data_IF_665969876611
#
_entry.id   IF_665969876611
#
_cell.length_a   1.000
_cell.length_b   1.000
_cell.length_c   1.000
_cell.angle_alpha   90.00
_cell.angle_beta   90.00
_cell.angle_gamma   90.00
#
_symmetry.space_group_name_H-M   'P 1'
#
loop_
_entity.id
_entity.type
_entity.pdbx_description
1 polymer ?
#
# COMPACT_ATOMS: atom_id res chain seq x y z
N UNK A 1 21.84 -55.02 2.29
CA UNK A 1 22.02 -54.34 0.88
C UNK A 1 20.80 -53.55 0.59
N UNK A 2 20.82 -52.51 0.39
CA UNK A 2 19.60 -51.52 -0.30
C UNK A 2 20.15 -51.32 -1.09
N UNK A 3 19.62 -51.04 -2.55
CA UNK A 3 19.74 -50.78 -3.83
C UNK A 3 18.58 -49.55 -4.06
N UNK A 4 19.24 -49.07 -5.35
CA UNK A 4 18.62 -48.16 -5.63
C UNK A 4 19.42 -48.15 -7.25
N UNK A 5 17.77 -47.97 -8.13
CA UNK A 5 18.17 -47.93 -9.66
C UNK A 5 19.51 -49.46 -10.17
N UNK A 6 19.20 -50.41 -9.55
CA UNK A 6 20.37 -51.80 -10.03
C UNK A 6 21.76 -51.00 -8.59
N UNK A 7 21.81 -49.94 -8.09
CA UNK A 7 23.20 -49.84 -7.48
C UNK A 7 23.17 -49.70 -6.06
N UNK A 8 24.11 -50.56 -5.50
CA UNK A 8 23.95 -50.78 -4.41
C UNK A 8 24.18 -49.54 -3.57
N UNK A 9 23.79 -49.32 -2.37
CA UNK A 9 23.66 -48.17 -1.99
C UNK A 9 24.46 -48.03 -0.31
N UNK A 10 23.93 -49.32 0.32
CA UNK A 10 24.74 -49.40 1.88
C UNK A 10 24.61 -50.70 1.92
N UNK A 11 24.91 -51.19 3.07
CA UNK A 11 25.25 -53.05 3.53
C UNK A 11 25.77 -52.73 4.70
N UNK A 12 24.87 -53.54 5.47
CA UNK A 12 25.10 -53.89 6.56
C UNK A 12 25.48 -55.28 7.13
N UNK A 13 26.82 -55.26 7.53
CA UNK A 13 27.20 -56.91 8.19
C UNK A 13 27.05 -56.95 9.49
N UNK A 14 26.17 -58.03 9.69
CA UNK A 14 26.70 -58.56 11.00
C UNK A 14 26.55 -60.20 11.11
N UNK A 15 27.26 -60.67 12.15
CA UNK A 15 28.09 -62.46 12.70
C UNK A 15 26.44 -62.32 13.33
N UNK A 16 26.22 -63.29 13.08
CA UNK A 16 24.82 -64.45 13.87
C UNK A 16 26.03 -65.92 14.24
N UNK A 17 25.88 -66.54 15.14
CA UNK A 17 26.31 -67.17 16.00
C UNK A 17 24.99 -68.60 16.12
N UNK A 18 24.78 -69.43 15.78
CA UNK A 18 23.31 -70.20 15.60
C UNK A 18 24.33 -71.42 15.85
N UNK A 19 23.32 -72.51 17.37
CA UNK A 19 23.53 -73.47 17.24
C UNK A 19 22.73 -74.14 16.17
N UNK A 20 23.36 -75.96 16.51
CA UNK A 20 22.34 -76.36 15.57
C UNK A 20 20.95 -76.75 15.83
N UNK A 21 20.56 -76.16 14.58
CA UNK A 21 18.84 -76.15 14.50
C UNK A 21 18.28 -74.94 15.39
N UNK A 22 18.65 -74.13 15.06
CA UNK A 22 17.94 -72.81 16.30
C UNK A 22 17.37 -71.50 14.89
N UNK A 23 16.13 -71.14 14.83
CA UNK A 23 16.00 -70.09 13.87
C UNK A 23 16.53 -68.74 14.68
N UNK A 24 16.93 -68.01 14.03
CA UNK A 24 17.65 -66.55 14.63
C UNK A 24 17.00 -65.91 13.89
N UNK A 25 16.34 -64.62 14.82
CA UNK A 25 15.32 -63.32 14.37
C UNK A 25 16.17 -62.17 14.47
N UNK A 26 16.92 -61.47 13.48
CA UNK A 26 17.32 -60.26 13.53
C UNK A 26 16.98 -59.28 12.71
N UNK A 27 16.47 -58.08 13.57
CA UNK A 27 16.21 -56.51 13.19
C UNK A 27 17.26 -55.77 12.55
N UNK A 28 17.15 -55.41 11.29
CA UNK A 28 17.95 -54.56 10.87
C UNK A 28 17.00 -53.18 10.44
N UNK A 29 17.75 -51.86 11.28
CA UNK A 29 17.50 -50.44 10.59
C UNK A 29 18.03 -50.23 9.51
N UNK A 30 17.35 -49.53 8.23
CA UNK A 30 17.65 -49.11 7.43
C UNK A 30 16.74 -47.61 7.13
N UNK A 31 17.82 -46.72 6.99
CA UNK A 31 16.51 -44.87 6.99
C UNK A 31 16.59 -45.07 5.39
N UNK A 32 16.09 -45.07 4.46
CA UNK A 32 16.51 -44.56 3.06
C UNK A 32 16.22 -43.28 2.74
N UNK A 33 17.44 -42.39 2.25
CA UNK A 33 18.19 -41.94 2.04
C UNK A 33 17.21 -40.74 0.93
N UNK A 34 16.43 -41.31 0.19
CA UNK A 34 15.25 -40.25 -1.05
C UNK A 34 13.85 -41.90 -0.90
N UNK A 35 12.90 -41.09 -1.65
CA UNK A 35 11.72 -41.60 -2.04
C UNK A 35 12.25 -42.55 -3.42
N UNK A 36 11.18 -43.71 -4.15
CA UNK A 36 11.27 -43.95 -4.98
C UNK A 36 11.47 -45.67 -4.44
N UNK A 37 11.52 -46.12 -5.67
CA UNK A 37 11.58 -47.77 -5.67
C UNK A 37 12.64 -48.20 -4.66
N UNK A 38 12.78 -49.31 -4.17
CA UNK A 38 14.17 -49.76 -3.16
C UNK A 38 13.83 -51.33 -3.39
N UNK A 39 14.79 -51.50 -3.39
CA UNK A 39 15.02 -53.36 -3.49
C UNK A 39 16.20 -53.36 -2.48
N UNK A 40 15.49 -54.69 -1.18
CA UNK A 40 16.11 -54.96 0.12
C UNK A 40 16.72 -56.63 -0.38
N UNK A 41 17.90 -56.90 -0.42
CA UNK A 41 18.50 -58.00 -0.34
C UNK A 41 19.07 -58.57 0.86
N UNK A 42 18.85 -59.96 0.92
CA UNK A 42 19.72 -60.54 2.11
C UNK A 42 20.46 -61.72 1.68
N UNK A 43 21.64 -61.55 2.05
CA UNK A 43 22.87 -62.57 1.89
C UNK A 43 22.76 -63.31 2.48
N UNK A 44 23.02 -64.73 3.18
CA UNK A 44 23.40 -65.42 4.07
C UNK A 44 24.48 -66.11 3.70
N UNK A 45 25.52 -66.27 4.26
CA UNK A 45 26.65 -67.06 4.22
C UNK A 45 26.95 -67.96 5.22
N UNK A 46 27.08 -69.20 4.79
CA UNK A 46 27.24 -69.88 6.04
C UNK A 46 28.64 -69.73 6.25
N UNK A 47 29.09 -70.65 7.15
CA UNK A 47 30.68 -70.77 8.00
C UNK A 47 31.55 -72.29 7.55
N UNK A 48 30.87 -72.95 7.25
CA UNK A 48 31.01 -74.68 7.06
C UNK A 48 31.05 -74.81 5.38
N UNK A 49 30.82 -74.32 4.43
CA UNK A 49 31.03 -74.83 3.44
C UNK A 49 30.08 -73.97 2.30
N UNK A 50 30.92 -73.28 1.41
CA UNK A 50 30.05 -72.44 0.07
C UNK A 50 29.08 -71.53 -0.11
N UNK A 51 29.07 -70.46 -0.16
CA UNK A 51 28.20 -69.25 -0.38
C UNK A 51 26.73 -70.09 -0.98
N UNK A 52 25.78 -70.20 0.28
CA UNK A 52 24.81 -70.10 -0.18
C UNK A 52 23.70 -69.02 -0.08
N UNK A 53 23.96 -68.39 -1.31
CA UNK A 53 23.29 -67.67 -1.59
C UNK A 53 22.21 -66.87 -2.59
N UNK A 54 21.20 -67.09 -0.90
CA UNK A 54 19.77 -66.85 -1.36
C UNK A 54 19.05 -65.34 -1.16
N UNK A 55 19.70 -64.37 -2.38
CA UNK A 55 18.87 -63.27 -2.25
C UNK A 55 17.49 -62.99 -2.34
N UNK A 56 16.70 -62.55 -1.61
CA UNK A 56 15.45 -62.38 -2.07
C UNK A 56 15.76 -60.90 -2.08
N UNK A 57 14.65 -60.54 -2.59
CA UNK A 57 14.14 -58.47 -3.21
C UNK A 57 13.25 -58.57 -2.48
N UNK A 58 12.54 -57.43 -1.54
CA UNK A 58 11.11 -57.08 -1.15
C UNK A 58 11.08 -55.57 -1.96
N UNK A 59 10.65 -55.23 -3.18
CA UNK A 59 10.43 -54.04 -3.70
C UNK A 59 9.27 -53.35 -2.89
N UNK A 60 10.11 -52.38 -2.67
CA UNK A 60 9.27 -51.32 -1.36
C UNK A 60 9.05 -50.17 -2.42
N UNK A 61 8.06 -49.22 -2.70
CA UNK A 61 7.67 -47.72 -2.58
C UNK A 61 7.82 -46.60 -1.48
N UNK A 62 8.72 -46.39 -1.59
CA UNK A 62 9.30 -44.79 -0.83
C UNK A 62 8.50 -43.53 -1.26
N UNK A 63 7.45 -42.95 -0.78
CA UNK A 63 6.57 -41.80 -0.99
C UNK A 63 8.04 -40.46 -0.24
N UNK A 64 7.90 -39.93 -1.70
CA UNK A 64 8.94 -38.57 -0.59
C UNK A 64 7.99 -37.48 -0.09
N UNK A 65 8.87 -37.25 0.72
CA UNK A 65 8.33 -35.90 2.36
C UNK A 65 7.77 -35.22 1.55
N UNK A 66 7.21 -34.20 2.26
CA UNK A 66 6.77 -32.40 1.84
C UNK A 66 8.21 -31.70 2.29
N UNK A 67 7.99 -30.46 1.96
CA UNK A 67 9.20 -29.69 2.29
C UNK A 67 8.39 -28.95 2.90
N UNK A 68 9.63 -28.74 4.01
CA UNK A 68 9.26 -27.59 5.28
C UNK A 68 9.31 -25.87 4.86
N UNK A 69 8.42 -25.49 4.63
CA UNK A 69 8.82 -23.90 4.77
C UNK A 69 9.02 -23.20 5.55
N UNK A 70 10.19 -21.64 5.55
CA UNK A 70 10.23 -20.96 6.48
C UNK A 70 10.48 -19.94 5.95
N UNK A 71 9.74 -18.99 6.51
CA UNK A 71 9.23 -17.65 6.40
C UNK A 71 10.10 -16.23 7.67
N UNK A 72 11.25 -15.45 6.52
CA UNK A 72 11.09 -14.25 7.28
C UNK A 72 10.83 -12.90 6.52
N UNK A 73 10.37 -11.60 7.50
CA UNK A 73 10.43 -10.51 7.19
C UNK A 73 10.99 -9.49 7.75
N UNK A 74 10.98 -8.63 7.12
CA UNK A 74 12.78 -7.27 7.79
C UNK A 74 12.34 -6.60 9.01
N UNK A 75 10.40 -7.02 9.18
CA UNK A 75 10.27 -6.08 9.85
C UNK A 75 8.35 -6.76 10.68
N UNK A 76 7.91 -6.72 11.72
CA UNK A 76 6.63 -7.13 12.25
C UNK A 76 5.84 -5.52 11.39
N UNK A 77 6.36 -4.95 11.86
CA UNK A 77 5.40 -3.63 11.50
C UNK A 77 5.86 -2.72 10.70
N UNK A 78 5.41 -1.80 9.92
CA UNK A 78 5.98 -0.96 8.79
C UNK A 78 4.85 0.45 8.48
N UNK A 79 5.11 1.45 8.04
CA UNK A 79 4.32 2.19 7.55
C UNK A 79 4.05 1.85 6.29
N UNK A 80 2.82 2.57 5.12
CA UNK A 80 2.20 2.58 4.43
C UNK A 80 3.75 3.48 3.23
N UNK A 81 3.36 2.85 2.31
CA UNK A 81 4.58 2.98 0.98
C UNK A 81 5.97 2.36 1.34
N UNK A 82 6.27 2.26 2.46
CA UNK A 82 7.87 1.63 2.99
C UNK A 82 8.07 -0.18 2.36
N UNK A 83 8.71 0.00 1.70
CA UNK A 83 9.51 -1.35 1.18
C UNK A 83 9.50 -2.48 2.07
N UNK A 84 9.02 -3.70 2.58
CA UNK A 84 9.03 -4.74 3.02
C UNK A 84 9.26 -5.87 2.19
N UNK A 85 10.99 -5.96 3.06
CA UNK A 85 11.67 -7.50 2.49
C UNK A 85 11.07 -8.51 3.12
N UNK A 86 11.11 -9.54 2.11
CA UNK A 86 10.39 -10.68 2.40
C UNK A 86 11.65 -12.27 2.37
N UNK A 87 12.19 -13.13 3.13
CA UNK A 87 12.96 -14.18 2.68
C UNK A 87 12.15 -15.19 3.03
N UNK A 88 11.88 -15.79 1.81
CA UNK A 88 11.91 -17.34 1.77
C UNK A 88 13.17 -18.40 2.20
N UNK A 89 12.51 -19.67 2.72
CA UNK A 89 13.64 -20.37 2.48
C UNK A 89 12.66 -21.40 3.44
N UNK A 90 13.21 -22.88 2.91
CA UNK A 90 12.80 -23.90 3.69
C UNK A 90 13.78 -25.09 3.01
N UNK A 91 13.72 -26.34 3.71
CA UNK A 91 14.58 -27.56 3.57
C UNK A 91 13.30 -29.18 3.48
N UNK A 92 13.76 -29.74 2.28
CA UNK A 92 13.46 -31.25 2.39
C UNK A 92 14.54 -32.04 3.44
N UNK A 93 14.04 -32.88 3.90
CA UNK A 93 14.68 -33.69 4.86
C UNK A 93 15.49 -34.87 4.12
N UNK A 94 14.73 -35.54 2.80
CA UNK A 94 14.28 -36.27 2.07
C UNK A 94 14.44 -35.85 0.61
N UNK A 95 14.73 -34.68 0.08
CA UNK A 95 14.28 -34.78 -1.26
C UNK A 95 15.36 -35.24 -2.14
N UNK A 96 14.39 -35.12 -3.38
CA UNK A 96 14.68 -35.85 -5.02
C UNK A 96 15.89 -34.43 -4.85
N UNK A 97 17.15 -34.49 -4.58
CA UNK A 97 18.38 -33.99 -5.25
C UNK A 97 19.26 -34.98 -6.31
N UNK A 98 19.35 -34.88 -6.90
CA UNK A 98 20.51 -35.58 -7.89
C UNK A 98 21.11 -34.26 -8.45
N UNK A 99 22.02 -33.17 -7.70
CA UNK A 99 23.38 -32.59 -8.37
C UNK A 99 24.15 -34.18 -8.56
N UNK A 100 24.59 -34.52 -9.51
CA UNK A 100 25.97 -35.39 -9.79
C UNK A 100 26.17 -36.75 -9.29
N UNK A 101 24.66 -37.34 -8.75
CA UNK A 101 24.59 -38.53 -8.31
C UNK A 101 24.97 -39.28 -6.49
N UNK A 102 25.15 -37.74 -5.87
CA UNK A 102 25.44 -37.54 -4.62
C UNK A 102 24.07 -37.58 -3.56
N UNK A 103 23.56 -38.51 -3.32
CA UNK A 103 22.42 -37.54 -1.78
C UNK A 103 22.70 -36.70 -1.46
N UNK A 104 22.11 -36.00 -1.07
CA UNK A 104 22.19 -34.35 -0.66
C UNK A 104 21.61 -34.53 0.56
N UNK A 105 21.46 -34.34 2.00
CA UNK A 105 20.08 -34.10 2.85
C UNK A 105 20.28 -32.51 3.11
N UNK A 106 19.53 -32.12 3.21
CA UNK A 106 18.63 -30.37 3.51
C UNK A 106 19.00 -30.00 1.82
N UNK A 107 17.61 -30.60 1.23
CA UNK A 107 17.61 -29.51 -0.04
C UNK A 107 16.66 -28.72 -0.10
N UNK A 108 17.26 -27.41 -1.08
CA UNK A 108 16.64 -26.34 -1.22
C UNK A 108 15.40 -26.44 -1.92
N UNK A 109 14.41 -25.55 -1.51
CA UNK A 109 12.96 -25.75 -2.46
C UNK A 109 13.40 -25.40 -3.74
N UNK A 110 12.64 -25.85 -4.65
CA UNK A 110 12.92 -25.31 -6.26
C UNK A 110 11.92 -23.76 -6.46
N UNK A 111 10.46 -24.00 -5.90
CA UNK A 111 10.07 -23.15 -6.10
C UNK A 111 9.03 -22.41 -4.83
N UNK A 112 9.20 -21.23 -5.13
CA UNK A 112 8.08 -20.29 -4.12
C UNK A 112 7.05 -19.78 -4.39
N UNK A 113 6.36 -19.69 -3.29
CA UNK A 113 4.75 -19.11 -3.42
C UNK A 113 4.40 -18.15 -2.42
N UNK A 114 4.48 -17.17 -2.77
CA UNK A 114 4.14 -16.07 -1.96
C UNK A 114 2.53 -15.19 -2.30
N UNK A 115 1.58 -15.39 -0.88
CA UNK A 115 0.44 -14.31 -1.17
C UNK A 115 0.85 -13.56 0.02
N UNK A 116 0.44 -12.21 -0.63
CA UNK A 116 1.20 -10.95 0.23
C UNK A 116 0.29 -10.28 1.27
N UNK A 117 -1.36 -10.92 1.05
CA UNK A 117 -1.89 -10.56 1.89
C UNK A 117 -3.01 -9.72 1.51
N UNK A 118 -2.21 -8.76 0.53
CA UNK A 118 -4.00 -7.87 -0.42
C UNK A 118 -3.91 -7.83 -1.93
N UNK A 119 -3.87 -8.95 -1.81
CA UNK A 119 -4.20 -10.01 -3.46
C UNK A 119 -2.94 -9.33 -4.14
N UNK A 120 -1.84 -9.74 -4.12
CA UNK A 120 -0.77 -9.45 -4.57
C UNK A 120 0.29 -10.80 -4.16
N UNK A 121 0.39 -11.33 -5.25
CA UNK A 121 1.05 -12.73 -5.44
C UNK A 121 2.99 -12.57 -5.93
N UNK A 122 3.54 -13.44 -5.06
CA UNK A 122 4.84 -13.42 -5.97
C UNK A 122 5.50 -14.94 -5.84
N UNK A 123 6.29 -15.26 -6.98
CA UNK A 123 7.25 -17.01 -7.08
C UNK A 123 8.79 -16.42 -6.37
N UNK A 124 8.91 -15.51 -6.11
CA UNK A 124 10.94 -14.88 -5.90
C UNK A 124 10.95 -15.63 -4.61
N UNK A 125 12.07 -16.21 -4.55
CA UNK A 125 12.36 -16.60 -3.35
C UNK A 125 12.39 -15.19 -2.09
N UNK A 126 12.72 -14.03 -2.52
CA UNK A 126 13.18 -13.23 -1.51
C UNK A 126 12.16 -11.46 -2.09
N UNK A 127 11.13 -11.72 -1.99
CA UNK A 127 9.88 -10.70 -3.09
C UNK A 127 10.26 -9.63 -1.96
N UNK A 128 10.50 -8.40 -2.86
CA UNK A 128 10.16 -6.98 -2.38
C UNK A 128 8.65 -6.47 -1.85
N UNK A 129 7.97 -6.06 -1.01
CA UNK A 129 6.63 -5.35 -2.18
C UNK A 129 6.87 -4.17 -0.60
N UNK A 130 5.29 -3.12 -1.32
CA UNK A 130 4.88 -2.34 -0.42
C UNK A 130 3.23 -2.20 -0.54
N UNK A 131 2.83 -1.69 0.78
CA UNK A 131 1.36 -1.90 1.07
C UNK A 131 1.13 -0.59 1.18
N UNK A 132 -0.23 -0.01 0.38
CA UNK A 132 -0.66 1.06 0.03
C UNK A 132 -1.32 1.53 1.36
N UNK A 133 -2.38 0.44 1.62
CA UNK A 133 -3.40 0.76 2.87
C UNK A 133 -2.68 0.46 3.81
N UNK A 134 -3.21 1.05 5.02
CA UNK A 134 -3.22 0.60 6.29
C UNK A 134 -3.79 -0.52 6.62
N UNK A 135 -3.52 -1.41 7.62
CA UNK A 135 -4.23 -2.96 7.65
C UNK A 135 -3.14 -3.89 8.14
N UNK A 136 -3.51 -5.20 8.84
CA UNK A 136 -3.14 -6.29 9.10
C UNK A 136 -2.90 -7.47 7.85
N UNK A 137 -2.08 -7.39 7.25
CA UNK A 137 -1.78 -8.55 6.44
C UNK A 137 -1.18 -9.42 6.55
N UNK A 138 -1.68 -11.01 6.70
CA UNK A 138 -1.29 -12.44 6.71
C UNK A 138 -0.58 -12.75 5.19
N UNK A 139 1.37 -12.61 5.33
CA UNK A 139 1.81 -12.75 4.72
C UNK A 139 2.19 -14.67 4.48
N UNK A 140 1.66 -14.89 3.25
CA UNK A 140 2.24 -16.83 3.39
C UNK A 140 2.60 -17.04 2.30
N UNK A 141 4.01 -18.07 2.81
CA UNK A 141 4.72 -18.44 2.01
C UNK A 141 4.22 -20.26 1.96
N UNK A 142 4.32 -20.67 0.90
CA UNK A 142 4.31 -21.99 0.20
C UNK A 142 5.86 -22.26 -0.23
N UNK A 143 6.33 -23.61 -0.48
CA UNK A 143 7.25 -24.41 -1.47
C UNK A 143 7.14 -25.59 -1.96
N UNK A 144 7.66 -25.42 -2.86
CA UNK A 144 7.90 -26.68 -3.76
C UNK A 144 9.28 -27.66 -3.79
N UNK A 145 8.91 -29.02 -3.61
CA UNK A 145 10.51 -29.40 -3.78
C UNK A 145 10.77 -30.10 -5.33
N UNK A 146 11.37 -30.78 -5.48
CA UNK A 146 12.37 -31.12 -6.84
C UNK A 146 10.65 -32.35 -7.57
N UNK A 147 10.18 -33.21 -6.37
CA UNK A 147 9.45 -33.89 -6.66
C UNK A 147 7.58 -33.73 -6.87
N UNK A 148 7.86 -31.70 -6.76
CA UNK A 148 6.21 -31.49 -7.07
C UNK A 148 5.45 -31.73 -5.66
N UNK A 149 5.80 -31.87 -4.52
CA UNK A 149 5.27 -31.75 -3.53
C UNK A 149 5.57 -30.31 -2.67
N UNK A 150 3.98 -29.33 -2.46
CA UNK A 150 4.01 -28.46 -1.42
C UNK A 150 4.21 -28.64 -0.27
N UNK A 151 4.75 -27.81 0.45
CA UNK A 151 5.01 -27.37 1.73
C UNK A 151 3.68 -27.44 2.45
N UNK A 152 3.16 -27.38 3.74
CA UNK A 152 2.24 -26.74 4.59
C UNK A 152 2.61 -25.23 4.42
N UNK A 153 1.06 -24.41 3.97
CA UNK A 153 1.89 -22.90 4.05
C UNK A 153 2.14 -22.54 5.50
N UNK A 154 3.35 -21.44 5.57
CA UNK A 154 3.46 -20.97 6.40
C UNK A 154 2.85 -19.28 6.54
N UNK A 155 2.51 -18.72 7.79
CA UNK A 155 2.37 -16.86 7.92
C UNK A 155 2.55 -16.06 8.78
N UNK A 156 2.91 -15.36 7.88
CA UNK A 156 3.54 -14.34 9.01
C UNK A 156 2.87 -13.27 9.11
N UNK A 157 2.40 -12.54 10.13
CA UNK A 157 1.58 -11.34 10.30
C UNK A 157 2.31 -10.42 10.30
N UNK A 158 1.56 -8.99 9.47
CA UNK A 158 2.48 -7.52 9.24
C UNK A 158 1.60 -6.74 9.21
N UNK A 159 1.81 -5.84 10.15
CA UNK A 159 1.18 -5.07 10.73
C UNK A 159 1.67 -3.29 9.98
N UNK A 160 0.70 -2.94 9.13
CA UNK A 160 0.71 -1.73 8.35
C UNK A 160 0.46 -0.05 8.42
N UNK A 161 0.40 0.39 9.00
CA UNK A 161 0.02 1.81 9.91
C UNK A 161 0.30 3.11 8.95
N UNK A 162 -0.31 3.99 8.91
CA UNK A 162 -0.43 5.41 8.53
C UNK A 162 -0.37 6.45 9.49
N UNK A 163 0.73 6.82 9.20
CA UNK A 163 1.29 7.56 10.60
C UNK A 163 1.72 9.36 9.51
N UNK A 164 1.44 9.40 8.62
CA UNK A 164 1.66 10.56 7.56
C UNK A 164 0.63 11.83 7.82
N UNK A 165 0.38 12.53 8.53
CA UNK A 165 -0.96 13.31 8.32
C UNK A 165 -0.51 14.54 7.24
N UNK A 166 -1.92 14.70 6.58
CA UNK A 166 -1.59 15.27 5.32
C UNK A 166 -1.08 16.95 6.04
N UNK A 167 -0.19 17.75 5.04
CA UNK A 167 -0.41 18.68 4.97
C UNK A 167 -0.81 19.91 4.39
N UNK A 168 -1.94 20.61 4.22
CA UNK A 168 -2.84 21.34 3.46
C UNK A 168 -2.01 23.01 3.42
N UNK A 169 -2.45 23.20 1.88
CA UNK A 169 -1.66 24.30 1.49
C UNK A 169 -2.79 24.92 0.86
N UNK A 170 -2.79 26.24 1.17
CA UNK A 170 -3.91 27.03 0.19
C UNK A 170 -3.32 27.78 -0.51
N UNK A 171 -3.43 28.09 -1.53
CA UNK A 171 -2.91 29.50 -2.82
C UNK A 171 -4.11 29.66 -3.64
N UNK A 172 -3.97 31.57 -3.92
CA UNK A 172 -4.61 31.53 -4.77
C UNK A 172 -3.85 31.99 -6.40
N UNK A 173 -3.91 32.42 -7.40
CA UNK A 173 -3.55 32.54 -8.66
C UNK A 173 -1.42 31.74 -8.25
N UNK A 174 -1.61 30.63 -7.75
CA UNK A 174 -0.28 29.95 -7.14
C UNK A 174 0.39 30.97 -6.56
N UNK A 175 0.27 31.38 -5.75
CA UNK A 175 0.64 32.51 -4.66
C UNK A 175 -0.14 31.53 -3.00
N UNK A 176 0.82 31.10 -2.29
CA UNK A 176 0.67 30.64 -0.93
C UNK A 176 0.06 31.95 -0.36
N UNK A 177 -1.69 31.70 0.36
CA UNK A 177 -2.30 32.39 1.28
C UNK A 177 -1.89 32.10 2.36
N UNK A 178 -1.40 32.67 3.42
CA UNK A 178 -1.11 32.13 5.14
C UNK A 178 -1.85 32.66 5.78
N UNK A 179 -2.30 33.94 5.81
CA UNK A 179 -2.78 34.88 7.01
C UNK A 179 -4.50 35.56 6.22
N UNK A 180 -3.90 36.72 5.46
CA UNK A 180 -5.33 37.36 5.16
C UNK A 180 -5.50 37.47 3.65
N UNK A 181 -6.63 37.17 2.90
CA UNK A 181 -6.97 37.93 1.75
C UNK A 181 -8.02 38.96 1.66
N UNK A 182 -7.63 39.97 0.43
CA UNK A 182 -8.76 41.19 0.75
C UNK A 182 -9.43 41.05 -0.48
N UNK A 183 -10.72 41.04 -0.73
CA UNK A 183 -11.09 40.52 -1.87
C UNK A 183 -12.43 41.65 -1.82
N UNK A 184 -13.22 41.80 -3.23
CA UNK A 184 -14.51 42.41 -3.64
C UNK A 184 -15.61 41.86 -3.02
N UNK A 185 -17.00 42.34 -2.86
CA UNK A 185 -18.21 41.35 -3.19
C UNK A 185 -18.53 41.08 -4.34
N UNK A 186 -19.36 39.35 -4.49
CA UNK A 186 -19.42 39.60 -5.86
C UNK A 186 -17.44 38.87 -7.01
N UNK A 187 -16.58 39.19 -6.57
CA UNK A 187 -15.55 38.26 -7.09
C UNK A 187 -15.18 36.74 -6.94
N UNK A 188 -15.48 36.37 -7.68
CA UNK A 188 -15.20 35.16 -8.55
C UNK A 188 -13.44 34.63 -8.24
N UNK A 189 -13.49 33.94 -7.20
CA UNK A 189 -11.91 33.53 -7.18
C UNK A 189 -11.98 31.85 -6.95
N UNK A 190 -10.58 31.59 -7.67
CA UNK A 190 -9.94 30.15 -7.79
C UNK A 190 -9.50 29.89 -6.87
N UNK A 191 -9.85 29.30 -6.01
CA UNK A 191 -8.49 28.73 -4.57
C UNK A 191 -7.47 27.48 -5.18
N UNK A 192 -7.00 26.83 -4.90
CA UNK A 192 -6.11 25.52 -5.02
C UNK A 192 -5.25 25.16 -3.94
N UNK A 193 -5.55 24.02 -3.95
CA UNK A 193 -5.16 23.29 -2.35
C UNK A 193 -3.59 22.56 -3.07
N UNK A 194 -3.20 22.39 -4.29
CA UNK A 194 -2.42 22.02 -5.30
C UNK A 194 -1.26 21.63 -4.72
N UNK A 195 -0.56 22.73 -3.89
CA UNK A 195 0.74 22.55 -2.46
C UNK A 195 0.55 21.43 -1.43
N UNK A 196 -0.94 21.03 -1.24
CA UNK A 196 -0.60 19.74 -0.18
C UNK A 196 -0.15 18.91 -0.49
N UNK A 197 0.64 18.20 0.45
CA UNK A 197 1.58 17.08 0.86
C UNK A 197 1.08 16.61 1.41
N UNK A 198 1.22 14.77 1.16
CA UNK A 198 1.08 13.73 1.86
C UNK A 198 1.53 12.47 1.32
N UNK A 199 1.52 11.17 2.01
CA UNK A 199 1.79 9.81 1.37
C UNK A 199 1.14 9.31 0.37
N UNK A 200 -0.14 9.45 0.40
CA UNK A 200 -1.54 9.53 -1.06
C UNK A 200 -1.25 10.58 -1.97
N UNK A 201 -1.29 10.38 -3.24
CA UNK A 201 -1.87 11.09 -4.19
C UNK A 201 -3.00 11.88 -3.97
N UNK A 202 -2.56 13.39 -4.37
CA UNK A 202 -3.72 14.70 -4.27
C UNK A 202 -5.34 14.05 -4.82
N UNK A 203 -5.20 13.24 -5.47
CA UNK A 203 -6.88 12.76 -6.43
C UNK A 203 -7.23 11.44 -5.37
N UNK A 204 -6.41 11.22 -4.60
CA UNK A 204 -6.85 10.26 -3.45
C UNK A 204 -7.59 10.99 -1.94
N UNK A 205 -7.22 12.21 -1.71
CA UNK A 205 -7.33 12.68 -0.70
C UNK A 205 -8.82 13.50 -0.79
N UNK A 206 -9.21 13.47 0.27
CA UNK A 206 -10.58 14.15 0.78
C UNK A 206 -10.54 15.60 0.93
N UNK A 207 -10.99 16.56 0.81
CA UNK A 207 -11.24 18.09 0.71
C UNK A 207 -12.28 18.58 0.99
N UNK A 208 -12.13 19.54 2.24
CA UNK A 208 -13.60 19.92 2.53
C UNK A 208 -13.37 21.39 2.72
N UNK A 209 -13.97 22.49 1.93
CA UNK A 209 -13.98 24.23 1.75
C UNK A 209 -14.45 24.53 2.37
N UNK A 210 -14.90 25.21 3.52
CA UNK A 210 -15.79 25.43 4.36
C UNK A 210 -15.54 27.27 4.37
N UNK A 211 -16.66 28.13 3.45
CA UNK A 211 -16.06 29.40 3.30
C UNK A 211 -16.17 30.47 4.00
N UNK A 212 -17.40 30.29 5.31
CA UNK A 212 -17.06 31.14 6.36
C UNK A 212 -18.63 31.74 6.67
N UNK A 213 -19.57 31.57 4.88
CA UNK A 213 -20.34 32.56 4.90
C UNK A 213 -21.84 31.30 4.96
N UNK A 214 -21.40 29.97 5.39
CA UNK A 214 -22.77 29.25 5.82
C UNK A 214 -22.51 28.00 4.23
N UNK A 215 -21.66 28.40 3.36
CA UNK A 215 -21.07 27.39 2.01
C UNK A 215 -20.40 26.69 2.19
N UNK A 216 -20.65 25.24 1.71
CA UNK A 216 -19.23 24.22 1.98
C UNK A 216 -19.46 23.46 1.05
N UNK A 217 -18.01 22.88 0.10
CA UNK A 217 -18.18 22.34 -1.07
C UNK A 217 -16.47 21.37 -0.46
N UNK A 218 -17.12 19.78 -0.86
CA UNK A 218 -15.95 18.83 -0.76
C UNK A 218 -16.61 17.67 -1.27
N UNK A 219 -15.09 16.72 -1.61
CA UNK A 219 -15.07 16.03 -2.41
C UNK A 219 -13.52 14.73 -2.39
N UNK A 220 -13.27 13.72 -3.04
CA UNK A 220 -12.61 13.51 -3.13
C UNK A 220 -11.39 13.91 -4.49
N UNK A 221 -10.35 14.35 -4.24
CA UNK A 221 -9.57 15.36 -5.17
C UNK A 221 -10.23 16.17 -5.95
N UNK A 222 -10.45 17.66 -4.97
CA UNK A 222 -11.25 18.27 -4.84
C UNK A 222 -10.36 19.43 -3.96
N UNK A 223 -9.07 19.53 -4.58
CA UNK A 223 -8.25 20.24 -4.53
C UNK A 223 -8.33 22.06 -5.31
N UNK A 224 -9.18 21.76 -6.10
CA UNK A 224 -9.38 23.33 -6.56
C UNK A 224 -11.02 23.49 -6.08
N UNK A 225 -11.15 24.85 -6.33
CA UNK A 225 -12.62 25.50 -6.01
C UNK A 225 -12.43 26.46 -5.79
N UNK A 226 -13.96 27.22 -6.07
CA UNK A 226 -13.99 28.81 -6.73
C UNK A 226 -15.52 29.33 -5.68
N UNK A 227 -15.23 30.56 -5.44
CA UNK A 227 -16.20 30.85 -4.62
C UNK A 227 -15.79 32.68 -4.87
N UNK A 228 -17.42 33.63 -4.58
CA UNK A 228 -17.24 34.66 -4.27
C UNK A 228 -18.63 34.80 -3.31
N UNK A 229 -17.80 35.76 -1.98
CA UNK A 229 -19.17 36.27 -1.27
C UNK A 229 -20.01 37.72 -1.62
N UNK A 230 -20.99 37.65 -1.27
CA UNK A 230 -22.28 37.94 -1.69
C UNK A 230 -22.01 39.81 -0.73
N UNK A 231 -21.42 39.35 0.69
CA UNK A 231 -21.83 40.16 1.79
C UNK A 231 -20.55 40.83 1.97
N UNK A 232 -20.60 42.52 1.93
CA UNK A 232 -19.04 42.66 1.97
C UNK A 232 -19.79 44.48 2.79
N UNK A 233 -18.48 45.68 3.34
CA UNK A 233 -18.83 46.54 3.92
C UNK A 233 -17.69 47.30 3.98
N UNK A 234 -17.98 48.36 4.16
CA UNK A 234 -16.77 50.13 3.38
C UNK A 234 -15.47 49.56 4.05
N UNK A 235 -15.66 48.58 5.73
CA UNK A 235 -14.80 48.59 6.11
C UNK A 235 -13.96 47.14 6.58
N UNK A 236 -15.01 46.42 5.68
CA UNK A 236 -14.41 45.07 5.57
C UNK A 236 -15.36 43.80 6.65
N UNK A 237 -15.94 43.11 5.72
CA UNK A 237 -16.67 41.60 6.66
C UNK A 237 -15.23 40.67 6.70
N UNK A 238 -15.16 40.30 7.52
CA UNK A 238 -14.14 38.83 7.77
C UNK A 238 -14.72 38.01 7.72
N UNK A 239 -14.72 36.74 6.77
CA UNK A 239 -15.04 35.20 6.94
C UNK A 239 -14.01 34.48 7.21
N UNK A 240 -13.78 33.51 7.47
CA UNK A 240 -12.68 32.27 8.24
C UNK A 240 -13.05 31.14 6.90
N UNK A 241 -12.40 31.19 6.16
CA UNK A 241 -12.23 30.07 5.46
C UNK A 241 -11.66 29.35 6.09
N UNK A 242 -11.82 27.55 5.91
CA UNK A 242 -10.93 26.44 6.39
C UNK A 242 -11.15 25.35 5.26
N UNK A 243 -10.06 25.18 5.32
CA UNK A 243 -9.25 23.68 4.17
C UNK A 243 -9.44 22.59 4.93
N UNK A 244 -10.14 21.51 5.27
CA UNK A 244 -9.95 20.50 5.78
C UNK A 244 -9.97 19.63 4.69
N UNK A 245 -8.20 18.84 5.10
CA UNK A 245 -7.21 17.67 4.31
C UNK A 245 -7.69 16.33 4.88
N UNK A 246 -7.86 15.31 4.34
CA UNK A 246 -8.17 14.10 4.87
C UNK A 246 -7.90 12.99 4.06
N UNK A 247 -6.46 12.08 4.90
CA UNK A 247 -6.43 10.93 4.07
C UNK A 247 -7.26 9.21 4.25
N UNK A 248 -8.39 9.93 5.05
CA UNK A 248 -9.18 8.75 5.65
C UNK A 248 -8.98 8.23 7.30
N UNK A 249 -7.27 8.88 7.64
CA UNK A 249 -7.23 8.50 8.91
C UNK A 249 -7.10 9.47 9.68
N UNK A 250 -6.37 10.52 9.34
CA UNK A 250 -5.77 11.60 9.83
C UNK A 250 -6.70 12.59 9.01
N UNK A 251 -7.34 13.94 9.87
CA UNK A 251 -8.28 14.86 9.79
C UNK A 251 -7.00 16.23 9.83
N UNK A 252 -6.56 17.16 8.75
CA UNK A 252 -6.09 18.48 9.06
C UNK A 252 -6.74 19.53 8.93
N UNK A 253 -6.86 20.62 9.52
CA UNK A 253 -7.70 21.86 9.08
C UNK A 253 -6.91 22.67 9.38
N UNK A 254 -6.65 23.69 7.50
CA UNK A 254 -5.84 24.63 7.38
C UNK A 254 -6.97 25.95 7.41
N UNK A 255 -6.66 27.29 7.98
CA UNK A 255 -7.33 28.61 8.01
C UNK A 255 -6.82 29.88 7.35
N UNK A 256 -7.45 30.18 6.73
CA UNK A 256 -7.15 31.53 6.34
C UNK A 256 -8.32 32.84 6.33
N UNK A 257 -8.18 34.17 6.72
CA UNK A 257 -8.95 34.61 6.72
C UNK A 257 -9.29 35.85 5.39
N UNK A 258 -10.48 35.91 5.50
CA UNK A 258 -10.91 36.67 3.79
C UNK A 258 -11.95 37.99 4.26
N UNK A 259 -10.95 38.88 3.98
CA UNK A 259 -11.81 40.23 4.24
C UNK A 259 -12.24 40.95 2.76
N UNK A 260 -13.42 41.03 2.76
CA UNK A 260 -14.28 41.47 1.78
C UNK A 260 -15.15 43.05 2.02
N UNK A 261 -14.25 43.54 1.25
CA UNK A 261 -14.92 44.86 0.69
C UNK A 261 -15.93 44.97 -0.10
N UNK A 262 -16.73 45.96 0.00
CA UNK A 262 -17.83 46.73 -0.67
C UNK A 262 -17.13 47.18 -1.91
N UNK A 263 -17.72 46.93 -2.90
CA UNK A 263 -17.51 47.74 -4.23
C UNK A 263 -18.27 49.40 -3.79
N UNK A 264 -17.22 50.57 -4.53
CA UNK A 264 -17.40 51.43 -4.84
C UNK A 264 -18.24 52.07 -5.59
N UNK A 265 -19.40 52.91 -5.58
CA UNK A 265 -20.25 53.31 -6.02
C UNK A 265 -20.01 53.48 -8.01
N UNK A 266 -20.20 53.10 -8.62
CA UNK A 266 -20.24 53.74 -10.36
C UNK A 266 -20.43 54.71 -10.60
N UNK A 267 -19.95 55.47 -11.09
CA UNK A 267 -20.28 56.89 -11.87
C UNK A 267 -21.08 56.43 -13.46
N UNK A 268 -22.05 56.29 -13.87
CA UNK A 268 -22.85 55.60 -15.20
C UNK A 268 -22.64 56.73 -15.79
N UNK A 269 -22.50 58.08 -15.61
CA UNK A 269 -22.58 59.23 -16.86
C UNK A 269 -21.38 60.22 -16.62
N UNK A 270 -20.98 60.07 -17.67
CA UNK A 270 -19.53 61.06 -18.04
C UNK A 270 -19.83 62.01 -19.25
N UNK A 271 -20.85 62.09 -19.81
CA UNK A 271 -21.20 63.46 -20.35
C UNK A 271 -21.65 64.83 -19.85
N UNK A 272 -21.00 65.70 -20.15
CA UNK A 272 -21.70 67.22 -19.51
C UNK A 272 -23.17 67.38 -19.89
N UNK A 273 -23.91 67.85 -18.44
CA UNK A 273 -25.06 68.15 -18.59
C UNK A 273 -25.06 69.67 -19.37
N UNK A 274 -26.10 70.06 -20.39
CA UNK A 274 -25.85 71.59 -20.73
C UNK A 274 -27.68 71.63 -20.58
N UNK A 275 -27.95 73.12 -20.08
CA UNK A 275 -29.31 74.01 -20.08
C UNK A 275 -29.26 75.33 -20.48
N UNK A 276 -29.86 76.00 -20.53
CA UNK A 276 -30.13 77.35 -20.26
C UNK A 276 -30.34 77.81 -19.78
N UNK A 277 -29.37 79.50 -19.07
CA UNK A 277 -29.69 80.37 -18.05
C UNK A 277 -30.73 80.32 -17.44
N UNK A 278 -31.24 80.17 -16.67
CA UNK A 278 -32.54 80.11 -15.87
C UNK A 278 -33.67 78.94 -15.92
N UNK A 279 -33.36 77.97 -16.73
CA UNK A 279 -34.25 76.96 -16.93
C UNK A 279 -33.24 75.97 -15.73
N UNK A 280 -34.33 74.96 -15.20
CA UNK A 280 -34.48 73.63 -14.10
C UNK A 280 -33.66 72.84 -15.07
N UNK A 281 -32.45 72.61 -13.93
CA UNK A 281 -31.82 71.07 -14.88
C UNK A 281 -32.63 69.84 -13.96
N UNK A 282 -32.66 69.03 -14.34
CA UNK A 282 -32.90 67.83 -13.57
C UNK A 282 -31.72 66.52 -13.72
N UNK A 283 -30.71 66.59 -12.76
CA UNK A 283 -29.96 65.79 -12.89
C UNK A 283 -30.59 64.63 -12.81
N UNK A 284 -29.72 63.70 -13.65
CA UNK A 284 -29.93 61.94 -13.74
C UNK A 284 -29.39 61.36 -12.89
N UNK A 285 -29.86 60.07 -11.90
CA UNK A 285 -28.90 59.17 -11.56
C UNK A 285 -27.64 59.04 -12.13
N UNK A 286 -26.51 59.87 -11.56
CA UNK A 286 -25.32 59.37 -12.32
C UNK A 286 -24.22 58.34 -11.90
N UNK A 287 -24.90 57.51 -10.66
CA UNK A 287 -24.01 56.48 -10.35
C UNK A 287 -24.93 55.04 -10.04
N UNK A 288 -24.26 54.20 -10.25
CA UNK A 288 -24.57 52.27 -9.99
C UNK A 288 -23.72 51.91 -9.12
N UNK A 289 -24.65 50.98 -8.33
CA UNK A 289 -23.78 50.21 -6.69
C UNK A 289 -24.53 48.62 -7.50
N UNK A 290 -23.29 47.91 -7.54
CA UNK A 290 -23.38 46.68 -8.26
C UNK A 290 -23.94 45.81 -7.41
N UNK A 291 -23.58 45.80 -6.13
CA UNK A 291 -23.22 44.91 -4.78
C UNK A 291 -24.00 45.46 -3.73
N UNK A 292 -24.85 47.01 -3.99
CA UNK A 292 -25.65 47.01 -2.71
C UNK A 292 -26.51 48.59 -3.28
N UNK A 293 -26.68 49.24 -2.48
CA UNK A 293 -27.96 50.48 -2.98
C UNK A 293 -27.23 51.15 -2.20
N UNK A 294 -27.56 52.13 -3.09
CA UNK A 294 -26.84 54.05 -2.93
C UNK A 294 -28.35 54.44 -2.06
N UNK A 295 -27.83 54.77 -0.66
CA UNK A 295 -28.81 55.06 0.42
C UNK A 295 -28.68 56.91 0.64
N UNK A 296 -27.69 57.25 -0.16
CA UNK A 296 -27.94 58.64 -0.29
C UNK A 296 -27.13 59.30 -1.10
N UNK A 297 -27.35 61.01 -1.28
CA UNK A 297 -26.14 61.56 -2.26
C UNK A 297 -26.10 62.82 -2.01
N UNK A 298 -24.76 62.83 -1.91
CA UNK A 298 -24.48 64.49 -1.52
C UNK A 298 -23.96 65.40 -2.86
N UNK A 299 -24.55 66.55 -3.14
CA UNK A 299 -24.08 67.41 -4.07
C UNK A 299 -23.57 68.57 -3.79
N UNK A 300 -22.56 69.03 -4.88
CA UNK A 300 -21.69 70.25 -4.25
C UNK A 300 -21.81 70.58 -5.88
N UNK A 301 -22.46 72.22 -5.82
CA UNK A 301 -22.57 73.12 -6.70
C UNK A 301 -21.55 73.85 -6.65
N UNK A 302 -20.69 73.95 -7.52
CA UNK A 302 -19.63 75.36 -7.98
C UNK A 302 -20.47 76.74 -7.95
N UNK A 303 -19.92 77.37 -7.64
CA UNK A 303 -19.99 78.72 -7.75
C UNK A 303 -19.55 78.91 -9.03
N UNK A 304 -20.45 79.54 -10.06
CA UNK A 304 -20.44 80.02 -11.71
C UNK A 304 -18.91 80.85 -11.79
N UNK A 305 -18.30 80.76 -12.81
CA UNK A 305 -17.16 81.65 -13.05
C UNK A 305 -17.90 82.59 -14.47
#
# INVERSE_FOLDING_TARGET
DAFSNNSLVDTKVFSLTAGNSVSTEKSVWFTPPYSGQWTFGVSINDVTSELVDQAFSLPTDLTNLKPVASISVSTNSTQTWLPVNMFGSGYDEWGFGMENGSFSKNETPIAYYWDLGDNVSSTLKNPIHQYVEPGVYPIVLTVMDQGGYFSESQTWTLIVEDTSEPIPEISVEGVVVSEELVLLTNQQIMFSALGTTDNLPLDELYFEWNWGDGEIQSGIGLYESSHAWVDGSAEGIVYTLSLLVSDGIHDVEHTIFIKILNRVPQQIYDSPLQTYTLTPLTLPHVFTDSDGMIVDYDWSFGEGV
#
